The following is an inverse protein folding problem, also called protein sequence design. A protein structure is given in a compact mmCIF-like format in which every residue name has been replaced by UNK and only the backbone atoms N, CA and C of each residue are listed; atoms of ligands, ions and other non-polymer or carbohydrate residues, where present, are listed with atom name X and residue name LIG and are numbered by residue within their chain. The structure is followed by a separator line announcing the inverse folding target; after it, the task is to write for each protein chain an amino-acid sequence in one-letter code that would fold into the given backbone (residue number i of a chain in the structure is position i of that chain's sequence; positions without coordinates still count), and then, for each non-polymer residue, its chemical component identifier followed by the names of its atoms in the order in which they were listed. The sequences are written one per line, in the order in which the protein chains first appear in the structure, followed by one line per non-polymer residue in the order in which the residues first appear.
data_IF_359144183071
#
_entry.id   IF_359144183071
#
_cell.length_a   1.000
_cell.length_b   1.000
_cell.length_c   1.000
_cell.angle_alpha   90.00
_cell.angle_beta   90.00
_cell.angle_gamma   90.00
#
_symmetry.space_group_name_H-M   'P 1'
#
loop_
_entity.id
_entity.type
_entity.pdbx_description
1 polymer ?
#
# COMPACT_ATOMS: atom_id res chain seq x y z
N UNK A 1 -5.40 -19.03 -11.84
CA UNK A 1 -4.59 -18.05 -11.02
C UNK A 1 -5.15 -16.72 -11.04
N UNK A 2 -5.42 -15.87 -10.44
CA UNK A 2 -5.78 -14.68 -10.32
C UNK A 2 -4.43 -13.72 -10.26
N UNK A 3 -4.29 -12.65 -11.50
CA UNK A 3 -3.21 -11.92 -11.36
C UNK A 3 -3.48 -10.61 -11.54
N UNK A 4 -2.52 -9.90 -10.76
CA UNK A 4 -2.10 -8.50 -10.32
C UNK A 4 -2.29 -7.48 -12.16
N UNK A 5 -3.15 -6.50 -12.13
CA UNK A 5 -3.33 -5.68 -13.41
C UNK A 5 -2.52 -5.00 -12.87
N UNK A 6 -0.91 -4.74 -13.77
CA UNK A 6 0.35 -3.62 -13.39
C UNK A 6 -0.54 -2.36 -13.78
N UNK A 7 -1.19 -1.73 -14.05
CA UNK A 7 -2.56 -0.78 -14.58
C UNK A 7 -3.00 -0.33 -12.78
N UNK A 8 -2.72 -0.96 -12.30
CA UNK A 8 -3.41 -0.54 -10.97
C UNK A 8 -2.58 0.24 -10.46
N UNK A 9 -2.20 1.65 -9.62
CA UNK A 9 -1.56 2.21 -8.88
C UNK A 9 -1.21 1.40 -7.25
N UNK A 10 0.14 1.72 -7.18
CA UNK A 10 0.50 1.26 -5.96
C UNK A 10 1.06 2.45 -5.15
N UNK A 11 0.37 2.60 -3.50
CA UNK A 11 1.12 3.17 -2.53
C UNK A 11 2.06 2.82 -1.99
N UNK A 12 3.31 2.73 -1.58
CA UNK A 12 3.94 2.44 0.00
C UNK A 12 4.15 3.93 0.75
N UNK A 13 3.73 3.42 1.57
CA UNK A 13 3.64 4.38 3.13
C UNK A 13 4.92 4.25 3.69
N UNK A 14 5.60 4.53 4.39
CA UNK A 14 6.63 4.21 4.99
C UNK A 14 7.22 4.99 6.24
N UNK A 15 7.32 4.64 7.05
CA UNK A 15 7.39 4.90 8.53
C UNK A 15 8.61 4.73 9.27
N UNK A 16 9.68 4.44 8.34
CA UNK A 16 11.11 3.97 9.15
C UNK A 16 11.24 2.53 9.92
N UNK A 17 10.71 1.69 9.19
CA UNK A 17 10.89 0.25 9.72
C UNK A 17 11.81 -0.64 9.03
N UNK A 18 12.11 -1.70 9.91
CA UNK A 18 12.73 -2.54 9.38
C UNK A 18 12.17 -3.47 8.18
N UNK A 19 11.02 -3.82 8.35
CA UNK A 19 10.15 -4.35 6.99
C UNK A 19 10.49 -4.24 5.70
N UNK A 20 11.00 -2.53 5.68
CA UNK A 20 9.94 -1.94 4.30
C UNK A 20 10.87 -2.54 2.87
N UNK A 21 11.83 -3.99 3.37
CA UNK A 21 12.45 -3.95 2.11
C UNK A 21 11.36 -5.19 1.79
N UNK A 22 11.02 -6.46 2.75
CA UNK A 22 9.94 -7.28 2.46
C UNK A 22 9.33 -7.15 1.43
N UNK A 23 8.31 -6.24 1.79
CA UNK A 23 6.95 -5.11 1.33
C UNK A 23 7.56 -4.87 -0.09
N UNK A 24 8.68 -4.00 0.04
CA UNK A 24 9.04 -3.60 -1.43
C UNK A 24 9.44 -4.55 -2.54
N UNK A 25 9.87 -5.74 -1.96
CA UNK A 25 10.40 -7.21 -2.78
C UNK A 25 9.14 -7.70 -3.07
N UNK A 26 7.92 -7.98 -2.47
CA UNK A 26 6.71 -8.42 -2.80
C UNK A 26 6.07 -7.21 -4.05
N UNK A 27 6.64 -5.66 -4.13
CA UNK A 27 5.72 -4.93 -5.39
C UNK A 27 6.82 -5.08 -5.89
N UNK A 28 8.26 -5.45 -5.93
CA UNK A 28 9.18 -5.65 -7.10
C UNK A 28 8.53 -6.76 -8.22
N UNK A 29 7.32 -7.76 -7.50
CA UNK A 29 7.23 -8.99 -7.71
C UNK A 29 6.51 -8.83 -8.90
N UNK A 30 5.78 -8.20 -8.45
CA UNK A 30 4.21 -7.82 -9.46
C UNK A 30 4.39 -6.97 -10.36
N UNK A 31 5.33 -5.93 -10.47
CA UNK A 31 6.19 -4.90 -11.13
C UNK A 31 5.04 -3.77 -11.73
N UNK A 32 4.47 -3.10 -10.92
CA UNK A 32 3.45 -2.09 -11.29
C UNK A 32 4.14 -1.04 -12.15
N UNK A 33 2.84 -0.47 -12.91
CA UNK A 33 3.74 0.71 -14.01
C UNK A 33 3.55 1.85 -13.55
N UNK A 34 2.70 2.34 -12.15
CA UNK A 34 2.73 3.20 -11.34
C UNK A 34 3.16 3.27 -9.71
N UNK A 35 4.18 3.63 -9.08
CA UNK A 35 4.49 3.48 -7.84
C UNK A 35 4.55 4.65 -7.02
N UNK A 36 3.52 5.21 -6.64
CA UNK A 36 3.86 6.30 -5.18
C UNK A 36 4.32 5.63 -4.11
N UNK A 37 5.45 6.29 -3.92
CA UNK A 37 6.14 6.20 -2.44
C UNK A 37 6.29 7.19 -1.57
N UNK A 38 5.80 7.13 -0.21
CA UNK A 38 5.77 8.33 0.92
C UNK A 38 6.26 8.07 1.91
N UNK A 39 7.07 8.80 2.07
CA UNK A 39 8.41 8.56 3.63
C UNK A 39 8.32 9.67 4.08
N UNK A 40 7.93 9.22 5.33
CA UNK A 40 7.60 10.45 6.86
C UNK A 40 9.14 10.91 6.82
N UNK A 41 9.22 11.96 7.34
CA UNK A 41 10.48 12.47 8.00
C UNK A 41 11.30 12.15 9.58
N UNK A 42 12.46 12.37 9.73
CA UNK A 42 13.07 11.77 10.89
C UNK A 42 13.14 12.94 12.39
N UNK A 43 12.90 12.55 13.66
CA UNK A 43 12.65 13.10 14.58
C UNK A 43 13.72 13.42 15.08
N UNK A 44 15.53 12.52 14.77
CA UNK A 44 16.49 12.26 14.94
C UNK A 44 16.97 12.09 14.03
N UNK A 45 18.88 11.95 14.85
CA UNK A 45 19.65 11.49 13.67
C UNK A 45 19.78 10.09 13.55
N UNK A 46 19.07 8.97 14.61
CA UNK A 46 19.04 7.98 14.38
C UNK A 46 17.93 7.40 13.25
N UNK A 47 16.83 8.12 13.45
CA UNK A 47 16.16 7.65 12.55
C UNK A 47 16.24 8.38 11.05
N UNK A 48 16.78 9.91 11.00
CA UNK A 48 18.13 10.17 9.72
C UNK A 48 18.21 9.30 8.92
N UNK A 49 19.09 8.27 9.68
CA UNK A 49 20.02 7.10 8.82
C UNK A 49 18.94 6.11 8.59
N UNK A 50 17.96 5.38 8.99
CA UNK A 50 16.48 4.52 8.53
C UNK A 50 16.01 5.41 7.26
N UNK A 51 15.85 6.74 7.53
CA UNK A 51 14.98 7.51 5.98
C UNK A 51 16.11 7.30 5.34
N UNK A 52 17.46 6.82 5.45
CA UNK A 52 18.27 7.25 3.96
C UNK A 52 18.16 5.47 3.75
N UNK A 53 18.05 5.20 4.41
CA UNK A 53 18.11 3.46 4.30
C UNK A 53 16.86 3.05 3.41
N UNK A 54 15.70 3.07 3.93
CA UNK A 54 14.30 3.18 3.37
C UNK A 54 14.59 4.16 1.95
N UNK A 55 14.85 4.93 1.65
CA UNK A 55 14.85 6.02 0.70
C UNK A 55 15.76 4.77 -0.35
N UNK A 56 16.80 4.38 0.20
CA UNK A 56 18.35 3.54 -0.79
C UNK A 56 17.07 2.89 -1.35
N UNK A 57 16.60 1.46 -0.26
CA UNK A 57 15.38 0.43 -0.44
C UNK A 57 14.77 0.33 -1.48
N UNK A 58 13.89 1.50 -1.85
CA UNK A 58 12.97 2.20 -2.52
C UNK A 58 13.30 2.58 -3.68
N UNK A 59 14.30 3.37 -3.93
CA UNK A 59 15.10 3.46 -4.93
C UNK A 59 15.62 2.84 -6.31
N UNK A 60 15.53 1.43 -5.86
CA UNK A 60 16.35 0.09 -6.63
C UNK A 60 14.91 -0.28 -7.00
N UNK A 61 14.50 0.03 -8.11
CA UNK A 61 13.46 -0.29 -9.39
C UNK A 61 14.40 -0.60 -10.86
N UNK A 62 14.22 -1.87 -10.97
CA UNK A 62 14.67 -2.30 -11.99
C UNK A 62 14.00 -2.78 -13.06
N UNK A 63 12.33 -1.97 -13.24
CA UNK A 63 11.67 -2.69 -13.91
C UNK A 63 10.67 -1.42 -14.59
N UNK A 64 9.81 -1.57 -15.70
CA UNK A 64 9.19 -0.34 -16.37
C UNK A 64 8.55 0.66 -15.53
N UNK A 65 8.56 1.59 -14.50
CA UNK A 65 7.47 2.08 -13.94
C UNK A 65 7.68 3.58 -14.13
N UNK A 66 6.18 4.25 -13.56
CA UNK A 66 6.87 5.66 -13.33
C UNK A 66 6.49 5.46 -11.88
N UNK A 67 7.45 6.21 -11.36
CA UNK A 67 7.91 6.56 -9.58
C UNK A 67 7.32 7.91 -9.33
N UNK A 68 6.43 8.03 -8.89
CA UNK A 68 6.33 9.39 -7.87
C UNK A 68 6.07 9.48 -6.38
N UNK A 69 7.29 10.40 -6.09
CA UNK A 69 8.01 10.62 -4.32
C UNK A 69 7.32 11.65 -3.52
N UNK A 70 6.74 10.94 -2.66
CA UNK A 70 6.35 12.55 -1.60
C UNK A 70 7.42 11.73 -0.15
N UNK A 71 8.58 12.86 -0.04
CA UNK A 71 9.45 12.72 0.70
C UNK A 71 9.57 13.62 1.58
N UNK A 72 9.05 14.00 2.82
CA UNK A 72 8.71 14.64 4.03
C UNK A 72 10.18 14.75 4.66
N UNK A 73 10.53 16.14 4.60
CA UNK A 73 11.84 16.85 5.66
C UNK A 73 11.79 17.38 6.77
N UNK A 74 10.63 17.03 7.14
CA UNK A 74 10.22 16.67 8.79
C UNK A 74 9.25 15.45 9.10
N UNK A 75 9.47 14.80 10.71
CA UNK A 75 8.73 14.48 10.65
C UNK A 75 6.77 14.77 11.13
N UNK A 76 6.17 14.15 10.42
CA UNK A 76 4.54 14.59 10.40
C UNK A 76 3.87 13.88 11.82
N UNK A 77 4.52 12.77 11.62
CA UNK A 77 3.46 12.00 12.57
C UNK A 77 2.75 10.75 11.89
N UNK A 78 2.54 9.72 12.42
CA UNK A 78 1.73 8.52 11.72
C UNK A 78 0.25 8.79 11.05
N UNK A 79 -0.49 9.41 11.70
CA UNK A 79 -2.10 10.23 11.39
C UNK A 79 -1.67 11.46 10.27
N UNK A 80 -0.81 12.34 10.30
CA UNK A 80 -0.99 13.55 9.39
C UNK A 80 -0.28 12.71 8.42
N UNK A 81 0.69 11.79 8.02
CA UNK A 81 1.95 11.34 7.23
C UNK A 81 0.63 10.20 6.46
N UNK A 82 0.18 9.66 7.11
CA UNK A 82 -0.65 8.85 6.19
C UNK A 82 -2.23 9.48 5.27
N UNK A 83 -2.28 10.34 6.09
CA UNK A 83 -3.88 11.29 5.90
C UNK A 83 -2.92 11.98 4.67
N UNK A 84 -1.94 12.90 4.70
CA UNK A 84 -0.94 13.62 3.26
C UNK A 84 -0.74 12.57 2.41
N UNK A 85 -0.22 11.24 2.60
CA UNK A 85 0.27 10.30 1.45
C UNK A 85 -0.93 9.83 0.33
N UNK A 86 -1.86 9.64 1.12
CA UNK A 86 -3.17 8.74 0.63
C UNK A 86 -4.44 9.93 -0.27
N UNK A 87 -4.35 10.96 0.61
CA UNK A 87 -4.98 12.47 -0.27
C UNK A 87 -4.10 12.89 -1.68
N UNK A 88 -2.63 12.79 -1.25
CA UNK A 88 -1.73 13.32 -2.53
C UNK A 88 -1.86 12.17 -3.51
N UNK A 89 -2.22 10.68 -3.19
CA UNK A 89 -2.31 9.58 -4.02
C UNK A 89 -3.47 9.37 -4.94
N UNK A 90 -5.11 9.71 -3.97
CA UNK A 90 -5.81 10.09 -4.78
C UNK A 90 -6.64 11.66 -5.77
N UNK A 91 -5.41 12.50 -5.51
CA UNK A 91 -5.46 13.36 -6.11
C UNK A 91 -5.00 12.72 -7.56
N UNK A 92 -4.51 11.81 -7.81
CA UNK A 92 -3.68 11.80 -8.79
C UNK A 92 -4.33 10.23 -9.69
N UNK A 93 -4.85 9.43 -8.78
CA UNK A 93 -5.27 8.21 -9.39
C UNK A 93 -6.88 7.95 -8.40
N UNK A 94 -7.72 7.23 -9.50
CA UNK A 94 -9.07 7.24 -8.71
C UNK A 94 -9.68 6.15 -8.28
N UNK A 95 -8.38 4.80 -7.87
CA UNK A 95 -8.22 3.63 -7.55
C UNK A 95 -6.81 3.20 -7.22
N UNK A 96 -6.62 2.69 -6.26
CA UNK A 96 -5.25 1.91 -6.10
C UNK A 96 -4.85 0.86 -4.85
N UNK A 97 -3.70 0.37 -4.68
CA UNK A 97 -3.29 -0.32 -3.63
C UNK A 97 -2.66 0.41 -2.63
N UNK A 98 -2.57 0.40 -1.68
CA UNK A 98 -2.08 1.07 -0.21
C UNK A 98 -1.89 0.13 1.09
N UNK A 99 -0.16 0.13 0.62
CA UNK A 99 0.71 -0.49 1.65
C UNK A 99 1.16 -0.14 2.61
N UNK A 100 2.00 -0.20 4.25
CA UNK A 100 2.29 0.27 5.01
C UNK A 100 3.72 -0.85 5.20
N UNK A 101 4.76 -0.02 5.71
CA UNK A 101 5.97 -0.63 5.70
C UNK A 101 5.99 -1.63 6.26
N UNK A 102 5.11 -2.60 7.11
CA UNK A 102 5.15 -3.48 8.27
C UNK A 102 3.97 -4.17 7.47
N UNK A 103 3.47 -3.71 6.53
CA UNK A 103 2.71 -5.17 6.22
C UNK A 103 2.40 -5.88 4.86
N UNK A 104 3.86 -7.07 5.02
CA UNK A 104 3.89 -7.72 3.99
C UNK A 104 3.10 -8.35 3.45
N UNK A 105 2.29 -7.74 1.84
CA UNK A 105 1.31 -9.00 1.10
C UNK A 105 1.99 -10.24 0.69
N UNK A 106 1.14 -11.21 0.53
CA UNK A 106 1.12 -12.56 0.00
C UNK A 106 0.65 -11.68 -1.53
N UNK A 107 1.17 -12.53 -2.24
CA UNK A 107 1.00 -12.61 -4.22
C UNK A 107 -0.09 -12.49 -4.55
N UNK A 108 -0.97 -13.70 -3.90
CA UNK A 108 -2.48 -13.54 -4.25
C UNK A 108 -3.22 -12.21 -3.46
N UNK A 109 -3.06 -11.37 -2.88
CA UNK A 109 -3.21 -10.33 -2.76
C UNK A 109 -3.41 -9.15 -3.66
N UNK A 110 -2.68 -8.80 -4.14
CA UNK A 110 -2.45 -8.09 -5.92
C UNK A 110 -3.41 -8.39 -6.50
N UNK A 111 -3.61 -9.92 -6.90
CA UNK A 111 -4.80 -10.30 -7.89
C UNK A 111 -6.14 -10.30 -7.16
N UNK A 112 -6.48 -10.83 -5.97
CA UNK A 112 -7.70 -10.10 -5.00
C UNK A 112 -8.12 -8.82 -5.05
N UNK A 113 -6.86 -7.51 -4.82
CA UNK A 113 -7.00 -6.17 -5.01
C UNK A 113 -7.94 -5.83 -6.78
N UNK A 114 -7.24 -6.41 -7.51
CA UNK A 114 -7.37 -6.45 -8.80
C UNK A 114 -9.06 -6.24 -9.19
N UNK A 115 -9.29 -7.93 -8.80
CA UNK A 115 -10.62 -8.77 -9.04
C UNK A 115 -11.77 -7.45 -8.70
N UNK A 116 -11.65 -7.58 -6.79
CA UNK A 116 -12.29 -6.73 -6.07
C UNK A 116 -12.67 -5.00 -6.82
N UNK A 117 -11.38 -4.55 -6.85
CA UNK A 117 -11.54 -3.46 -7.68
C UNK A 117 -12.45 -3.50 -8.87
N UNK A 118 -12.06 -3.68 -9.57
CA UNK A 118 -12.40 -4.28 -10.98
C UNK A 118 -14.32 -4.76 -10.65
N UNK A 119 -14.45 -5.22 -10.00
CA UNK A 119 -15.78 -5.87 -9.69
C UNK A 119 -16.67 -4.52 -9.10
N UNK A 120 -16.64 -3.66 -7.81
CA UNK A 120 -17.34 -2.98 -7.39
C UNK A 120 -16.67 -1.35 -7.76
N UNK A 121 -15.74 -1.46 -8.42
CA UNK A 121 -15.80 -0.13 -9.24
C UNK A 121 -16.50 1.16 -9.64
N UNK A 122 -17.68 0.83 -9.53
CA UNK A 122 -19.24 1.40 -10.12
C UNK A 122 -19.85 1.18 -8.90
N UNK A 123 -19.51 0.77 -7.81
CA UNK A 123 -20.30 0.58 -6.34
C UNK A 123 -20.48 1.08 -5.34
N UNK A 124 -21.07 2.19 -5.87
CA UNK A 124 -20.70 3.53 -4.61
C UNK A 124 -20.87 3.22 -2.96
N UNK A 125 -21.57 1.77 -2.57
CA UNK A 125 -21.58 1.74 -0.98
C UNK A 125 -19.97 0.31 -1.01
N UNK A 126 -19.14 0.47 -1.80
CA UNK A 126 -17.61 -0.43 -1.34
C UNK A 126 -16.94 1.19 -1.73
N UNK A 127 -16.37 1.44 0.18
CA UNK A 127 -15.28 2.56 -0.47
C UNK A 127 -14.37 1.84 -0.06
N UNK A 128 -13.51 0.87 0.66
CA UNK A 128 -12.40 0.06 0.97
C UNK A 128 -12.83 -1.36 0.55
N UNK A 129 -11.54 -2.02 0.14
CA UNK A 129 -11.63 -3.32 0.05
C UNK A 129 -10.12 -3.78 1.20
N UNK A 130 -10.30 -4.43 2.35
CA UNK A 130 -9.19 -4.78 3.23
C UNK A 130 -8.18 -6.31 2.77
N UNK A 131 -7.66 -6.30 2.76
CA UNK A 131 -6.78 -7.52 2.77
C UNK A 131 -6.77 -8.46 4.28
N UNK A 132 -6.70 -7.69 5.13
CA UNK A 132 -7.15 -8.45 6.84
C UNK A 132 -8.12 -8.90 7.06
N UNK A 133 -8.34 -10.26 7.32
CA UNK A 133 -9.61 -11.15 7.47
C UNK A 133 -9.29 -11.31 9.23
N UNK A 134 -10.36 -10.44 9.76
CA UNK A 134 -10.46 -10.74 11.49
C UNK A 134 -11.56 -11.47 11.76
N UNK A 135 -12.14 -12.78 10.71
CA UNK A 135 -13.02 -13.64 11.25
C UNK A 135 -12.34 -14.67 11.85
N UNK A 136 -11.19 -14.69 12.35
CA UNK A 136 -10.72 -15.49 13.65
C UNK A 136 -11.15 -17.25 12.93
N UNK A 137 -10.80 -17.40 11.65
CA UNK A 137 -11.73 -18.60 11.33
C UNK A 137 -12.78 -18.91 11.24
N UNK A 138 -13.54 -18.34 11.78
CA UNK A 138 -15.04 -17.93 10.81
C UNK A 138 -14.76 -17.81 9.78
N UNK A 139 -15.99 -18.66 9.26
CA UNK A 139 -16.34 -18.27 7.59
C UNK A 139 -17.93 -17.33 7.10
N UNK A 140 -17.90 -16.90 6.63
CA UNK A 140 -19.17 -15.68 6.44
C UNK A 140 -19.15 -15.61 4.39
N UNK A 141 -20.36 -16.02 4.76
CA UNK A 141 -20.52 -16.05 2.94
C UNK A 141 -20.33 -16.78 2.48
N UNK A 142 -19.62 -16.94 0.73
CA UNK A 142 -19.08 -17.99 -0.02
C UNK A 142 -17.77 -18.72 0.31
N UNK A 143 -16.60 -18.00 1.20
CA UNK A 143 -15.28 -18.13 2.19
C UNK A 143 -14.25 -17.34 0.74
N UNK A 144 -14.60 -16.11 -0.18
CA UNK A 144 -13.85 -15.80 -0.45
C UNK A 144 -13.81 -14.69 -0.31
N UNK A 145 -15.03 -13.79 0.14
CA UNK A 145 -14.50 -12.42 0.69
C UNK A 145 -15.71 -11.91 1.34
N UNK A 146 -16.18 -11.39 2.19
CA UNK A 146 -17.76 -10.72 2.85
C UNK A 146 -17.24 -9.46 2.95
N UNK A 147 -18.94 -8.52 3.41
CA UNK A 147 -18.99 -7.36 3.27
C UNK A 147 -18.81 -7.27 4.54
N UNK A 148 -18.79 -5.85 5.21
CA UNK A 148 -18.74 -4.94 6.94
C UNK A 148 -18.98 -3.59 6.26
N UNK A 149 -19.42 -2.92 7.57
CA UNK A 149 -19.46 -1.88 7.78
C UNK A 149 -19.03 -1.65 8.37
N UNK A 150 -17.70 -2.00 9.61
CA UNK A 150 -16.84 -1.48 9.91
C UNK A 150 -15.95 -1.32 8.96
N UNK A 151 -15.58 -0.23 8.88
CA UNK A 151 -13.99 0.32 8.58
C UNK A 151 -12.55 -0.26 9.24
N UNK A 152 -11.95 -1.45 8.72
CA UNK A 152 -10.68 -2.31 9.06
C UNK A 152 -9.84 -1.33 8.19
N UNK A 153 -9.12 -0.10 8.59
CA UNK A 153 -7.71 0.37 8.13
C UNK A 153 -6.29 -0.19 7.90
N UNK A 154 -5.90 -0.97 9.24
CA UNK A 154 -4.86 -1.54 9.87
C UNK A 154 -4.81 -2.39 8.84
N UNK A 155 -3.54 -2.61 7.69
CA UNK A 155 -3.08 -3.30 6.80
C UNK A 155 -2.78 -4.54 7.08
#
# INVERSE_FOLDING_TARGET
MIIYDPKIAILLIAFNRSNIKQVFDRIKEVKPRRLYIAVDGSTNDTQCKICKETTSIVSHIDWECQVFKLYQGKNQGYDKHCFHSISWFFEQEPEGIILEDDCVPSLSFFGFCTTLLKKFRNDERIGHISGSNYQFGKNRGDGTYYYSNLTHVSG
#
